data_IF_378767617205
#
_entry.id   IF_378767617205
#
_cell.length_a   1.000
_cell.length_b   1.000
_cell.length_c   1.000
_cell.angle_alpha   90.00
_cell.angle_beta   90.00
_cell.angle_gamma   90.00
#
_symmetry.space_group_name_H-M   'P 1'
#
loop_
_entity.id
_entity.type
_entity.pdbx_description
1 polymer ?
#
# COMPACT_ATOMS: atom_id res chain seq x y z
N UNK A 1 -6.23 -7.45 -13.98
CA UNK A 1 -7.11 -6.52 -14.32
C UNK A 1 -7.20 -7.35 -15.76
N UNK A 2 -8.94 -7.03 -15.45
CA UNK A 2 -9.88 -7.78 -16.24
C UNK A 2 -10.05 -6.99 -17.69
N UNK A 3 -9.99 -7.04 -19.35
CA UNK A 3 -10.71 -6.60 -20.13
C UNK A 3 -11.66 -7.10 -21.24
N UNK A 4 -12.34 -6.54 -21.30
CA UNK A 4 -13.60 -7.00 -21.90
C UNK A 4 -13.62 -6.08 -23.67
N UNK A 5 -14.61 -6.92 -24.58
CA UNK A 5 -14.48 -5.94 -25.69
C UNK A 5 -16.26 -6.06 -26.03
N UNK A 6 -16.59 -5.32 -26.40
CA UNK A 6 -17.99 -5.01 -26.91
C UNK A 6 -17.98 -4.74 -28.35
N UNK A 7 -19.13 -5.41 -28.94
CA UNK A 7 -19.00 -5.12 -30.02
C UNK A 7 -20.41 -4.03 -30.32
N UNK A 8 -20.40 -3.24 -30.89
CA UNK A 8 -21.57 -1.78 -30.96
C UNK A 8 -21.46 -2.01 -32.62
N UNK A 9 -23.08 -1.64 -32.63
CA UNK A 9 -23.79 -1.23 -33.44
C UNK A 9 -24.99 -0.50 -32.96
N UNK A 10 -25.17 0.99 -34.46
CA UNK A 10 -26.22 1.89 -34.47
C UNK A 10 -27.12 1.92 -35.26
N UNK A 11 -28.36 1.88 -35.00
CA UNK A 11 -29.26 1.90 -35.54
C UNK A 11 -30.02 3.40 -36.33
N UNK A 12 -31.08 3.43 -37.10
CA UNK A 12 -31.58 4.67 -37.55
C UNK A 12 -32.74 4.22 -37.62
N UNK A 13 -34.05 5.26 -37.61
CA UNK A 13 -35.04 5.55 -37.45
C UNK A 13 -35.73 4.73 -38.73
N UNK A 14 -34.64 4.81 -40.18
CA UNK A 14 -35.31 4.28 -41.03
C UNK A 14 -35.06 2.62 -41.75
N UNK A 15 -34.58 1.98 -40.40
CA UNK A 15 -33.86 0.87 -40.30
C UNK A 15 -32.93 0.50 -40.78
N UNK A 16 -31.48 1.59 -41.13
CA UNK A 16 -30.20 1.01 -41.51
C UNK A 16 -29.77 0.74 -39.94
N UNK A 17 -28.94 -0.56 -40.10
CA UNK A 17 -28.15 -0.39 -39.25
C UNK A 17 -26.18 -0.67 -39.97
N UNK A 18 -25.58 -0.06 -38.38
CA UNK A 18 -24.26 -0.22 -38.91
C UNK A 18 -23.33 -1.31 -39.23
N UNK A 19 -22.39 -1.29 -39.51
CA UNK A 19 -21.18 -2.54 -39.15
C UNK A 19 -21.17 -2.49 -37.81
N UNK A 20 -20.84 -3.92 -37.10
CA UNK A 20 -20.00 -4.35 -35.63
C UNK A 20 -18.81 -3.04 -35.47
N UNK A 21 -18.35 -2.42 -34.28
CA UNK A 21 -17.44 -2.18 -33.91
C UNK A 21 -16.76 -2.35 -32.30
N UNK A 22 -15.67 -2.59 -32.51
CA UNK A 22 -15.59 -3.52 -31.34
C UNK A 22 -15.26 -2.41 -30.16
N UNK A 23 -15.72 -1.72 -28.57
CA UNK A 23 -15.08 -1.06 -28.04
C UNK A 23 -14.46 -1.54 -26.35
N UNK A 24 -13.27 -1.53 -26.48
CA UNK A 24 -12.59 -1.93 -25.26
C UNK A 24 -12.83 -1.27 -23.95
N UNK A 25 -13.15 -2.05 -22.93
CA UNK A 25 -13.26 -1.40 -21.33
C UNK A 25 -12.06 -2.28 -20.92
N UNK A 26 -11.69 -1.50 -20.02
CA UNK A 26 -10.12 -1.84 -19.06
C UNK A 26 -10.80 -2.16 -17.37
N UNK A 27 -10.80 -2.53 -17.02
CA UNK A 27 -10.51 -2.84 -15.41
C UNK A 27 -9.85 -3.01 -15.11
N UNK A 28 -9.66 -1.22 -14.23
CA UNK A 28 -8.20 -0.95 -13.78
C UNK A 28 -8.30 -1.75 -12.18
N UNK A 29 -7.36 -2.38 -11.56
CA UNK A 29 -7.36 -3.05 -9.84
C UNK A 29 -7.79 -1.72 -9.23
N UNK A 30 -8.57 -2.06 -8.18
CA UNK A 30 -8.39 -1.34 -6.94
C UNK A 30 -7.35 -1.80 -5.36
N UNK A 31 -6.72 -1.04 -4.78
CA UNK A 31 -5.82 -1.58 -4.32
C UNK A 31 -7.11 -1.71 -2.79
N UNK A 32 -7.65 -2.99 -2.64
CA UNK A 32 -8.42 -3.48 -1.60
C UNK A 32 -7.52 -4.24 -0.60
N UNK A 33 -6.90 -4.71 -0.55
CA UNK A 33 -5.94 -5.03 0.88
C UNK A 33 -5.23 -4.22 1.59
N UNK A 34 -4.98 -4.74 3.18
CA UNK A 34 -4.64 -3.19 3.53
C UNK A 34 -2.77 -4.21 4.12
N UNK A 35 -2.22 -3.21 4.08
CA UNK A 35 -0.49 -3.32 4.65
C UNK A 35 -0.55 -4.28 6.04
N UNK A 36 0.14 -5.66 5.74
CA UNK A 36 0.61 -6.55 6.86
C UNK A 36 2.47 -6.06 7.45
N UNK A 37 2.46 -5.62 8.72
CA UNK A 37 3.45 -5.69 9.47
C UNK A 37 3.92 -7.46 9.10
N UNK A 38 5.48 -7.57 9.42
CA UNK A 38 6.00 -8.67 9.05
C UNK A 38 6.09 -9.22 10.78
N UNK A 39 5.64 -10.49 11.14
CA UNK A 39 5.59 -11.23 12.04
C UNK A 39 6.81 -11.69 12.61
N UNK A 40 7.12 -11.77 14.24
CA UNK A 40 8.28 -12.15 14.53
C UNK A 40 9.54 -11.22 14.23
N UNK A 41 9.06 -9.78 14.50
CA UNK A 41 10.61 -8.84 14.07
C UNK A 41 10.96 -8.80 15.34
N UNK A 42 12.34 -8.87 15.93
CA UNK A 42 12.75 -8.33 16.83
C UNK A 42 14.01 -7.77 16.63
N UNK A 43 14.18 -7.08 17.83
CA UNK A 43 15.97 -5.67 17.89
C UNK A 43 16.45 -5.58 18.93
N UNK A 44 17.33 -5.25 19.39
CA UNK A 44 18.19 -5.37 20.25
C UNK A 44 19.15 -3.83 20.29
N UNK A 45 19.59 -3.67 21.08
CA UNK A 45 20.69 -2.35 21.10
C UNK A 45 21.23 -2.23 22.46
N UNK A 46 22.09 -2.44 22.19
CA UNK A 46 23.08 -2.08 24.09
C UNK A 46 22.79 -0.96 24.69
N UNK A 47 22.86 -1.15 25.90
CA UNK A 47 22.23 0.07 26.68
C UNK A 47 23.10 1.25 26.72
N UNK A 48 22.87 2.49 27.17
CA UNK A 48 23.96 3.64 26.76
C UNK A 48 24.35 4.42 25.95
N UNK A 49 23.02 3.85 24.90
CA UNK A 49 23.05 4.71 23.47
C UNK A 49 22.15 6.26 23.73
N UNK A 50 22.59 6.92 22.71
CA UNK A 50 21.81 8.43 23.17
C UNK A 50 21.04 8.55 21.80
N UNK A 51 20.25 9.43 21.89
CA UNK A 51 19.05 10.08 20.78
C UNK A 51 19.41 9.67 19.15
N UNK A 52 18.80 9.61 18.62
CA UNK A 52 18.51 9.06 17.58
C UNK A 52 19.87 7.62 16.95
N UNK A 53 19.98 7.16 18.07
CA UNK A 53 20.54 6.04 17.91
C UNK A 53 19.55 4.74 17.59
N UNK A 54 19.53 4.13 16.10
CA UNK A 54 18.77 3.56 15.48
C UNK A 54 18.76 1.80 16.30
N UNK A 55 17.64 1.42 16.47
CA UNK A 55 17.40 0.37 17.18
C UNK A 55 17.20 -0.98 16.48
N UNK A 56 16.33 -0.37 15.11
CA UNK A 56 15.65 -1.32 14.30
C UNK A 56 15.15 -0.71 13.03
N UNK A 57 14.93 -1.22 11.84
CA UNK A 57 13.62 -1.03 10.74
C UNK A 57 12.59 -2.33 10.98
N UNK A 58 11.20 -1.59 11.28
CA UNK A 58 10.33 -2.55 10.74
C UNK A 58 10.07 -2.79 9.27
N UNK A 59 9.66 -4.31 9.15
CA UNK A 59 9.40 -4.32 7.80
C UNK A 59 7.86 -4.84 7.71
N UNK A 60 7.25 -4.31 6.58
CA UNK A 60 5.52 -4.46 6.17
C UNK A 60 5.57 -4.96 4.63
N UNK A 61 4.57 -5.33 4.47
CA UNK A 61 4.05 -5.58 2.91
C UNK A 61 2.84 -5.33 2.63
N UNK A 62 2.93 -4.59 1.44
CA UNK A 62 1.65 -4.72 1.10
C UNK A 62 1.65 -4.15 -0.75
N UNK A 63 0.21 -4.61 -1.69
CA UNK A 63 0.71 -4.99 -3.02
C UNK A 63 0.41 -3.58 -3.66
N UNK A 64 0.79 -2.68 -3.13
CA UNK A 64 1.27 -1.35 -3.95
C UNK A 64 1.84 -0.24 -2.76
N UNK A 65 2.27 -0.86 -1.93
CA UNK A 65 3.54 -0.31 -1.03
C UNK A 65 3.43 0.18 0.31
N UNK A 66 4.30 0.14 0.80
CA UNK A 66 3.49 1.06 2.08
C UNK A 66 4.37 2.25 2.83
N UNK A 67 3.76 3.36 3.13
CA UNK A 67 3.68 4.71 2.97
C UNK A 67 4.49 5.48 4.29
N UNK A 68 4.34 4.43 5.13
CA UNK A 68 3.98 5.13 7.03
C UNK A 68 3.82 4.13 7.55
N UNK A 69 4.45 4.22 8.63
CA UNK A 69 4.21 3.49 9.76
C UNK A 69 4.21 4.45 11.43
N UNK A 70 3.49 3.70 12.20
CA UNK A 70 3.49 4.15 13.65
C UNK A 70 3.27 3.46 15.11
N UNK A 71 3.93 4.34 15.83
CA UNK A 71 3.97 3.08 17.24
C UNK A 71 2.68 3.12 17.65
N UNK A 72 2.27 2.39 17.62
CA UNK A 72 0.12 2.02 18.43
C UNK A 72 -0.11 2.17 19.94
N UNK A 73 0.66 1.18 20.37
CA UNK A 73 1.00 1.54 21.95
C UNK A 73 2.10 0.60 22.40
N UNK A 74 2.86 0.79 23.67
CA UNK A 74 3.49 0.24 24.50
C UNK A 74 4.50 1.46 24.58
N UNK A 75 4.93 2.85 23.66
CA UNK A 75 6.07 3.81 23.85
C UNK A 75 5.08 4.88 24.76
N UNK A 76 4.66 4.97 25.84
CA UNK A 76 3.69 6.07 26.55
C UNK A 76 4.72 6.89 27.22
N UNK A 77 5.95 6.29 27.51
CA UNK A 77 7.21 7.68 27.86
C UNK A 77 7.25 8.20 27.08
N UNK A 78 7.56 7.85 25.60
CA UNK A 78 8.01 8.60 24.66
C UNK A 78 9.61 8.00 23.99
N UNK A 79 10.07 6.74 24.18
CA UNK A 79 11.62 6.57 24.23
C UNK A 79 11.38 6.30 23.32
N UNK A 80 10.61 5.93 22.21
CA UNK A 80 10.82 5.66 20.88
C UNK A 80 10.33 6.15 20.07
N UNK A 81 10.94 6.63 18.59
CA UNK A 81 10.49 7.31 17.33
C UNK A 81 10.26 6.22 16.52
N UNK A 82 9.68 6.23 15.33
CA UNK A 82 9.30 5.46 14.59
C UNK A 82 9.46 6.75 12.99
N UNK A 83 10.25 6.27 12.01
CA UNK A 83 10.00 7.35 10.29
C UNK A 83 9.10 6.18 9.87
N UNK A 84 8.64 7.31 8.94
CA UNK A 84 7.71 6.24 7.64
C UNK A 84 8.60 5.26 6.97
N UNK A 85 9.58 5.23 6.93
CA UNK A 85 10.33 4.17 6.63
C UNK A 85 10.25 2.89 7.14
N UNK A 86 9.82 2.76 8.47
CA UNK A 86 9.71 1.84 9.96
C UNK A 86 11.51 2.01 10.56
N UNK A 87 12.06 2.82 10.58
CA UNK A 87 12.87 2.88 11.04
C UNK A 87 12.86 3.48 12.42
N UNK A 88 13.00 2.50 13.67
CA UNK A 88 12.85 2.75 15.07
C UNK A 88 13.94 3.99 15.90
N UNK A 89 14.14 4.81 16.34
CA UNK A 89 15.30 5.21 17.25
C UNK A 89 14.96 5.75 18.47
N UNK A 90 15.89 5.81 19.33
CA UNK A 90 16.07 6.57 20.87
C UNK A 90 15.70 8.32 20.65
N UNK A 91 14.96 8.75 21.70
CA UNK A 91 14.31 10.13 21.42
C UNK A 91 15.60 10.72 22.61
N UNK A 92 15.91 10.32 23.12
CA UNK A 92 16.86 10.84 24.34
C UNK A 92 18.31 9.69 24.53
#
# INVERSE_FOLDING_TARGET
PNTFTLGITASDAAGNTSTSTNITINVTDVDDTAPVVNANQTFSYPEGKTANFQVGTVTATDAVGVTSFAIASGNDSGFFAISNSGVITLTA
#
